data_IF_054210128276
#
_entry.id   IF_054210128276
#
_cell.length_a   1.000
_cell.length_b   1.000
_cell.length_c   1.000
_cell.angle_alpha   90.00
_cell.angle_beta   90.00
_cell.angle_gamma   90.00
#
_symmetry.space_group_name_H-M   'P 1'
#
loop_
_entity.id
_entity.type
_entity.pdbx_description
1 polymer ?
#
# COMPACT_ATOMS: atom_id res chain seq x y z
N UNK A 1 -10.00 -5.41 -7.00
CA UNK A 1 -8.51 -5.41 -5.69
C UNK A 1 -8.00 -6.79 -5.73
N UNK A 2 -6.79 -6.40 -6.09
CA UNK A 2 -6.22 -7.92 -6.15
C UNK A 2 -5.11 -8.36 -4.93
N UNK A 3 -5.01 -9.09 -4.02
CA UNK A 3 -4.22 -9.64 -3.06
C UNK A 3 -3.19 -10.50 -3.21
N UNK A 4 -1.92 -10.16 -3.39
CA UNK A 4 -0.61 -10.39 -3.97
C UNK A 4 -0.40 -11.39 -2.55
N UNK A 5 0.01 -12.84 -2.58
CA UNK A 5 1.20 -13.16 -1.47
C UNK A 5 2.33 -13.89 -2.00
N UNK A 6 2.92 -12.56 -0.87
CA UNK A 6 4.44 -12.29 -1.48
C UNK A 6 4.80 -13.65 -1.33
N UNK A 7 4.46 -14.98 -0.84
CA UNK A 7 4.98 -16.34 -0.17
C UNK A 7 6.10 -17.42 -1.69
N UNK A 8 5.57 -16.78 -2.95
CA UNK A 8 6.21 -17.10 -4.27
C UNK A 8 7.56 -17.07 -4.49
N UNK A 9 8.54 -17.91 -4.30
CA UNK A 9 9.65 -17.93 -4.51
C UNK A 9 10.30 -17.29 -5.63
N UNK A 10 11.09 -16.33 -5.35
CA UNK A 10 11.83 -15.63 -6.42
C UNK A 10 13.11 -16.13 -6.81
N UNK A 11 13.39 -16.34 -8.08
CA UNK A 11 15.03 -17.11 -8.07
C UNK A 11 15.79 -15.65 -7.75
N UNK A 12 17.31 -16.10 -7.44
CA UNK A 12 18.41 -15.45 -7.38
C UNK A 12 18.80 -13.99 -8.12
N UNK A 13 18.42 -12.98 -7.75
CA UNK A 13 18.43 -11.93 -9.10
C UNK A 13 19.89 -11.32 -8.45
N UNK A 14 20.67 -10.88 -9.21
CA UNK A 14 22.27 -10.45 -9.51
C UNK A 14 22.40 -9.24 -8.29
N UNK A 15 23.28 -9.28 -7.54
CA UNK A 15 23.25 -8.38 -6.47
C UNK A 15 24.41 -7.19 -7.09
N UNK A 16 23.47 -6.14 -7.12
CA UNK A 16 24.15 -4.95 -7.65
C UNK A 16 25.04 -4.48 -5.92
N UNK A 17 26.68 -4.24 -6.66
CA UNK A 17 26.91 -3.92 -5.39
C UNK A 17 26.26 -3.00 -4.33
N UNK A 18 26.43 -3.34 -3.07
CA UNK A 18 26.08 -2.27 -2.13
C UNK A 18 26.71 -1.34 -1.54
N UNK A 19 26.47 0.11 -2.32
CA UNK A 19 26.97 1.02 -1.99
C UNK A 19 26.82 1.50 -0.07
N UNK A 20 28.41 1.82 0.00
CA UNK A 20 28.72 1.84 1.51
C UNK A 20 28.25 3.75 1.89
N UNK A 21 27.97 4.17 1.47
CA UNK A 21 27.25 5.82 1.75
C UNK A 21 25.33 5.35 1.93
N UNK A 22 25.55 6.17 2.89
CA UNK A 22 23.79 6.53 3.41
C UNK A 22 23.17 6.91 2.14
N UNK A 23 22.08 6.37 2.48
CA UNK A 23 21.43 6.83 1.26
C UNK A 23 20.55 8.21 1.78
N UNK A 24 20.40 8.99 0.93
CA UNK A 24 20.09 10.81 1.05
C UNK A 24 18.45 10.49 1.52
N UNK A 25 18.38 10.99 2.50
CA UNK A 25 16.81 11.72 2.99
C UNK A 25 16.03 12.67 2.37
N UNK A 26 15.57 12.49 1.57
CA UNK A 26 14.96 13.91 1.09
C UNK A 26 13.64 14.49 1.69
N UNK A 27 13.16 13.55 2.56
CA UNK A 27 11.58 13.84 2.73
C UNK A 27 11.56 12.98 4.30
N UNK A 28 10.59 13.56 5.08
CA UNK A 28 10.09 12.73 6.26
C UNK A 28 8.21 13.28 6.29
N UNK A 29 7.39 12.38 6.76
CA UNK A 29 6.20 13.03 6.91
C UNK A 29 5.97 11.46 7.52
N UNK A 30 4.36 12.30 8.34
CA UNK A 30 3.79 11.65 9.90
C UNK A 30 2.62 11.26 9.24
N UNK A 31 2.71 11.87 7.94
CA UNK A 31 1.09 11.78 6.73
C UNK A 31 0.24 12.44 7.55
N UNK A 32 -1.02 12.58 6.98
CA UNK A 32 -2.44 13.02 6.84
C UNK A 32 -3.44 12.10 7.67
N UNK A 33 -3.86 11.79 8.65
CA UNK A 33 -4.82 11.34 9.53
C UNK A 33 -6.22 11.53 8.64
N UNK A 34 -7.02 10.54 8.30
CA UNK A 34 -8.58 10.81 8.15
C UNK A 34 -9.40 10.01 8.68
N UNK A 35 -9.43 9.75 10.40
CA UNK A 35 -10.75 8.43 10.47
C UNK A 35 -9.55 7.31 10.65
N UNK A 36 -9.79 6.65 10.60
CA UNK A 36 -8.61 5.28 10.20
C UNK A 36 -7.52 4.91 9.80
N UNK A 37 -7.94 5.88 8.75
CA UNK A 37 -6.43 5.76 7.60
C UNK A 37 -5.58 7.13 7.74
N UNK A 38 -4.33 6.77 7.86
CA UNK A 38 -3.40 8.00 7.92
C UNK A 38 -2.59 7.93 6.31
N UNK A 39 -2.46 8.97 5.66
CA UNK A 39 -1.99 8.96 3.99
C UNK A 39 -0.94 9.61 4.82
N UNK A 40 0.51 8.79 4.02
CA UNK A 40 1.61 8.89 4.63
C UNK A 40 2.14 9.82 2.96
N UNK A 41 1.81 8.95 1.45
CA UNK A 41 2.03 9.83 0.24
C UNK A 41 1.00 9.82 -0.80
N UNK A 42 0.69 10.60 -1.61
CA UNK A 42 -0.49 10.93 -2.67
C UNK A 42 0.81 11.42 -3.78
N UNK A 43 -0.30 11.26 -4.89
CA UNK A 43 0.13 11.83 -6.55
C UNK A 43 0.97 13.31 -5.91
N UNK A 44 -0.11 14.45 -5.31
CA UNK A 44 0.10 15.55 -5.42
C UNK A 44 0.99 15.59 -4.77
N UNK A 45 1.91 15.14 -3.81
CA UNK A 45 3.18 15.17 -2.59
C UNK A 45 4.80 14.55 -3.24
N UNK A 46 4.59 13.55 -3.26
CA UNK A 46 5.75 12.74 -3.30
C UNK A 46 5.97 11.91 -4.64
N UNK A 47 4.34 11.92 -5.44
CA UNK A 47 4.08 10.73 -6.57
C UNK A 47 4.77 10.89 -7.54
N UNK A 48 5.35 11.95 -8.17
CA UNK A 48 6.18 11.99 -9.35
C UNK A 48 7.48 11.70 -9.09
N UNK A 49 8.13 11.63 -7.72
CA UNK A 49 9.86 11.39 -7.49
C UNK A 49 9.55 9.48 -7.21
N UNK A 50 8.41 9.13 -6.61
CA UNK A 50 8.43 7.84 -5.99
C UNK A 50 7.56 6.78 -7.22
N UNK A 51 7.21 7.10 -8.62
CA UNK A 51 6.68 6.63 -8.97
C UNK A 51 7.46 5.04 -9.51
N UNK A 52 6.48 3.75 -9.59
CA UNK A 52 5.69 4.29 -10.02
C UNK A 52 4.59 3.56 -8.68
N UNK A 53 5.13 4.29 -7.56
CA UNK A 53 4.17 4.50 -6.38
C UNK A 53 3.41 5.55 -6.06
N UNK A 54 2.33 5.46 -6.21
CA UNK A 54 1.16 6.74 -6.21
C UNK A 54 0.41 6.82 -4.95
N UNK A 55 0.07 6.15 -4.04
CA UNK A 55 -0.39 6.13 -3.02
C UNK A 55 0.30 4.97 -2.08
N UNK A 56 0.27 5.86 -0.83
CA UNK A 56 0.33 4.86 0.58
C UNK A 56 -0.02 5.28 1.78
N UNK A 57 -0.51 4.54 2.32
CA UNK A 57 -2.21 4.45 3.38
C UNK A 57 -1.72 3.64 4.45
N UNK A 58 -1.20 3.68 5.95
CA UNK A 58 -1.73 3.24 6.63
C UNK A 58 -2.99 3.44 7.56
N UNK A 59 -3.49 1.88 7.79
CA UNK A 59 -4.29 1.63 7.94
C UNK A 59 -4.49 1.18 9.33
N UNK A 60 -5.34 1.74 10.81
CA UNK A 60 -5.08 1.14 11.85
C UNK A 60 -6.53 1.07 12.50
N UNK A 61 -7.43 0.56 13.00
CA UNK A 61 -8.45 0.27 13.47
C UNK A 61 -8.78 -0.43 14.72
N UNK A 62 -9.50 -0.23 15.79
CA UNK A 62 -9.53 -1.39 16.88
C UNK A 62 -10.98 -2.27 16.37
N UNK A 63 -10.92 -3.15 16.99
CA UNK A 63 -11.99 -4.19 16.43
C UNK A 63 -13.18 -4.13 16.29
N UNK A 64 -13.73 -2.70 16.53
CA UNK A 64 -14.91 -2.50 16.87
C UNK A 64 -15.58 -1.65 15.22
N UNK A 65 -15.78 -2.60 14.90
CA UNK A 65 -16.79 -1.79 13.32
C UNK A 65 -15.91 -1.48 12.53
N UNK A 66 -15.17 -1.95 11.22
CA UNK A 66 -14.95 -0.81 10.26
C UNK A 66 -16.85 -0.92 9.41
N UNK A 67 -17.15 -0.21 8.81
CA UNK A 67 -18.19 -0.33 8.28
C UNK A 67 -18.37 -0.45 6.43
N UNK A 68 -16.91 -1.23 6.05
CA UNK A 68 -16.05 -1.05 5.11
C UNK A 68 -15.73 0.52 4.03
N UNK A 69 -15.39 0.57 2.35
CA UNK A 69 -15.30 1.78 2.20
C UNK A 69 -16.54 1.06 0.77
N UNK A 70 -17.19 0.69 1.03
CA UNK A 70 -18.26 -0.03 -0.50
C UNK A 70 -17.38 0.00 -1.69
N UNK A 71 -18.28 -0.77 -2.37
CA UNK A 71 -17.81 -0.64 -3.60
C UNK A 71 -17.04 0.49 -4.06
N UNK A 72 -15.68 0.95 -5.10
CA UNK A 72 -15.57 1.90 -5.32
C UNK A 72 -14.56 1.39 -6.47
N UNK A 73 -14.23 1.94 -7.76
CA UNK A 73 -13.76 2.15 -9.05
C UNK A 73 -12.25 2.44 -8.88
N UNK A 74 -11.07 1.69 -9.79
CA UNK A 74 -9.67 2.22 -9.52
C UNK A 74 -9.92 1.63 -11.11
N UNK A 75 -9.19 2.75 -11.37
CA UNK A 75 -8.58 2.27 -13.40
C UNK A 75 -6.86 3.23 -13.31
N UNK A 76 -5.98 2.46 -14.14
CA UNK A 76 -4.82 2.51 -14.16
C UNK A 76 -3.69 2.25 -13.38
N UNK A 77 -4.13 1.77 -12.50
CA UNK A 77 -3.18 1.57 -10.79
C UNK A 77 -3.42 -0.20 -10.05
N UNK A 78 -2.83 -0.69 -9.33
CA UNK A 78 -3.01 -1.74 -8.88
C UNK A 78 -2.50 -1.35 -7.24
N UNK A 79 -4.02 -1.60 -6.96
CA UNK A 79 -3.39 -1.99 -4.93
C UNK A 79 -2.73 -2.64 -4.93
N UNK A 80 -1.64 -2.73 -3.66
CA UNK A 80 -1.52 -3.71 -3.07
C UNK A 80 -1.98 -3.52 -1.49
N UNK A 81 -2.33 -4.31 -1.04
CA UNK A 81 -2.71 -4.58 0.65
C UNK A 81 -1.89 -5.20 1.57
N UNK A 82 -1.26 -5.30 2.41
CA UNK A 82 -0.39 -5.90 3.00
C UNK A 82 -1.35 -5.56 4.04
N UNK A 83 -1.52 -7.27 5.48
CA UNK A 83 -1.93 -6.86 6.47
C UNK A 83 -0.83 -7.66 7.35
N UNK A 84 -0.70 -6.85 8.62
CA UNK A 84 0.03 -6.89 9.98
C UNK A 84 -0.38 -8.04 10.57
N UNK A 85 -1.65 -7.57 10.82
CA UNK A 85 -2.39 -7.64 12.19
C UNK A 85 -3.79 -8.22 12.10
N UNK A 86 -4.74 -8.94 11.97
CA UNK A 86 -6.26 -8.90 12.09
C UNK A 86 -6.44 -9.41 10.96
N UNK A 87 -7.83 -9.29 9.67
CA UNK A 87 -8.19 -9.89 8.60
C UNK A 87 -8.74 -8.97 7.90
N UNK A 88 -9.04 -8.64 6.57
CA UNK A 88 -9.43 -8.23 5.95
C UNK A 88 -10.92 -9.09 4.93
N UNK A 89 -11.76 -8.53 4.43
CA UNK A 89 -12.57 -9.15 3.68
C UNK A 89 -12.89 -8.41 2.10
N UNK A 90 -12.41 -8.73 0.82
CA UNK A 90 -13.14 -7.87 -0.33
C UNK A 90 -13.86 -8.42 -1.24
N UNK A 91 -14.63 -7.86 -1.88
CA UNK A 91 -15.14 -8.25 -2.91
C UNK A 91 -14.43 -7.49 -4.53
N UNK A 92 -15.08 -7.58 -5.28
CA UNK A 92 -14.81 -7.33 -6.63
C UNK A 92 -15.76 -7.29 -7.84
N UNK A 93 -15.91 -6.03 -8.45
CA UNK A 93 -17.06 -6.24 -9.38
C UNK A 93 -17.55 -7.26 -10.33
N UNK A 94 -16.51 -8.17 -10.07
CA UNK A 94 -16.62 -9.23 -11.00
C UNK A 94 -17.21 -10.94 -10.14
N UNK A 95 -17.52 -10.30 -8.97
CA UNK A 95 -17.44 -11.26 -8.07
C UNK A 95 -16.46 -12.09 -7.31
N UNK A 96 -15.13 -11.74 -7.39
CA UNK A 96 -14.09 -11.66 -6.85
C UNK A 96 -13.94 -11.66 -5.38
N UNK A 97 -13.75 -12.33 -4.49
CA UNK A 97 -13.80 -12.01 -2.77
C UNK A 97 -12.75 -12.98 -2.76
N UNK A 98 -12.23 -12.44 -1.22
CA UNK A 98 -11.75 -13.57 0.03
C UNK A 98 -11.30 -12.80 1.03
#
# INVERSE_FOLDING_TARGET
>A
MAIANINDTHAPERRAGISTRPPRIIGRTRGRRHGPITRLMSPGDLGELLKPFVFLDLFEMDEISFPGIGLHPHSGIATVTYLFEGSVRYEDSNGTAG
#
